data_IF_422110237600
#
_entry.id   IF_422110237600
#
_cell.length_a   1.000
_cell.length_b   1.000
_cell.length_c   1.000
_cell.angle_alpha   90.00
_cell.angle_beta   90.00
_cell.angle_gamma   90.00
#
_symmetry.space_group_name_H-M   'P 1'
#
loop_
_entity.id
_entity.type
_entity.pdbx_description
1 polymer ?
#
# COMPACT_ATOMS: atom_id res chain seq x y z
N UNK A 1 -11.60 11.11 24.28
CA UNK A 1 -11.40 10.40 23.61
C UNK A 1 -11.93 11.37 21.83
N UNK A 2 -11.79 12.66 21.81
CA UNK A 2 -12.35 13.60 20.80
C UNK A 2 -11.55 13.89 19.86
N UNK A 3 -10.27 13.70 19.85
CA UNK A 3 -9.37 14.01 18.93
C UNK A 3 -9.19 13.19 17.58
N UNK A 4 -9.50 12.35 18.05
CA UNK A 4 -9.63 11.87 16.50
C UNK A 4 -10.73 12.05 15.08
N UNK A 5 -11.80 12.31 15.89
CA UNK A 5 -12.93 12.48 15.25
C UNK A 5 -12.97 13.85 14.66
N UNK A 6 -12.28 14.64 15.10
CA UNK A 6 -11.86 15.89 14.93
C UNK A 6 -11.60 16.29 13.97
N UNK A 7 -9.91 15.49 13.96
CA UNK A 7 -8.89 15.59 13.12
C UNK A 7 -9.56 15.03 11.57
N UNK A 8 -10.61 13.47 11.47
CA UNK A 8 -11.22 13.58 10.46
C UNK A 8 -12.50 14.18 9.78
N UNK A 9 -13.29 15.11 10.72
CA UNK A 9 -13.93 15.90 10.58
C UNK A 9 -13.31 17.06 9.06
N UNK A 10 -11.63 17.91 9.87
CA UNK A 10 -11.25 18.75 9.43
C UNK A 10 -10.33 18.00 8.29
N UNK A 11 -10.38 16.92 7.28
CA UNK A 11 -9.39 16.40 6.79
C UNK A 11 -10.65 16.16 5.75
N UNK A 12 -12.13 15.70 5.58
CA UNK A 12 -13.55 15.85 5.21
C UNK A 12 -13.23 17.13 4.82
N UNK A 13 -13.40 18.32 5.42
CA UNK A 13 -13.93 19.50 5.55
C UNK A 13 -12.44 20.46 4.67
N UNK A 14 -11.19 19.96 4.55
CA UNK A 14 -9.75 20.26 3.91
C UNK A 14 -10.54 19.90 2.26
N UNK A 15 -10.80 18.51 2.16
CA UNK A 15 -11.22 17.62 1.12
C UNK A 15 -12.30 18.76 0.57
N UNK A 16 -13.37 18.69 0.96
CA UNK A 16 -14.29 19.71 0.93
C UNK A 16 -13.79 21.29 0.04
N UNK A 17 -13.30 21.93 1.04
CA UNK A 17 -12.78 23.47 1.16
C UNK A 17 -11.61 23.30 -0.63
N UNK A 18 -10.86 22.21 -1.03
CA UNK A 18 -10.21 22.77 -2.14
C UNK A 18 -11.25 22.90 -3.00
N UNK A 19 -12.13 22.04 -3.46
CA UNK A 19 -13.18 21.98 -4.30
C UNK A 19 -14.21 22.04 -4.33
N UNK A 20 -15.21 23.02 -3.86
CA UNK A 20 -16.30 23.56 -2.82
C UNK A 20 -17.68 22.74 -3.95
N UNK A 21 -17.27 22.55 -5.04
CA UNK A 21 -18.45 22.09 -6.19
C UNK A 21 -18.65 20.71 -6.67
N UNK A 22 -17.66 19.79 -6.31
CA UNK A 22 -17.23 18.38 -6.35
C UNK A 22 -17.68 17.46 -5.45
N UNK A 23 -17.79 17.96 -4.09
CA UNK A 23 -18.14 17.28 -2.93
C UNK A 23 -19.23 17.45 -2.02
N UNK A 24 -20.77 17.76 -2.72
CA UNK A 24 -21.64 17.32 -1.97
C UNK A 24 -21.87 16.14 -1.40
N UNK A 25 -21.93 15.67 -0.56
CA UNK A 25 -22.40 14.70 0.62
C UNK A 25 -22.94 13.56 -0.15
N UNK A 26 -22.34 13.10 -0.87
CA UNK A 26 -22.07 11.77 -2.11
C UNK A 26 -21.00 10.81 -1.30
N UNK A 27 -20.80 9.53 -1.23
CA UNK A 27 -19.98 8.58 -0.55
C UNK A 27 -18.31 9.18 -1.27
N UNK A 28 -17.87 9.41 -0.01
CA UNK A 28 -16.07 9.28 -0.43
C UNK A 28 -15.74 8.63 -1.29
N UNK A 29 -15.63 9.02 -2.68
CA UNK A 29 -15.02 8.15 -3.75
C UNK A 29 -13.75 7.72 -3.80
N UNK A 30 -13.58 6.61 -4.67
CA UNK A 30 -11.87 5.62 -4.25
C UNK A 30 -11.25 6.81 -5.42
N UNK A 31 -11.46 7.81 -6.09
CA UNK A 31 -10.38 8.56 -6.68
C UNK A 31 -9.74 9.48 -5.26
N UNK A 32 -11.09 10.64 -4.77
CA UNK A 32 -10.59 11.02 -3.67
C UNK A 32 -9.72 10.69 -1.93
N UNK A 33 -9.63 8.79 -2.44
CA UNK A 33 -9.15 8.18 -1.53
C UNK A 33 -7.77 8.12 -1.81
N UNK A 34 -7.22 8.17 -3.31
CA UNK A 34 -6.24 7.89 -3.97
C UNK A 34 -5.56 9.38 -3.52
N UNK A 35 -6.12 10.24 -4.03
CA UNK A 35 -5.43 11.92 -3.82
C UNK A 35 -5.41 11.95 -2.57
N UNK A 36 -5.83 11.70 -1.35
CA UNK A 36 -5.67 11.62 0.02
C UNK A 36 -4.44 11.08 0.54
N UNK A 37 -3.98 9.93 -0.26
CA UNK A 37 -2.50 9.54 -0.12
C UNK A 37 -1.79 10.18 -0.47
N UNK A 38 -1.58 11.11 -2.10
CA UNK A 38 -0.56 11.54 -2.48
C UNK A 38 -0.08 13.21 -2.13
N UNK A 39 -1.12 13.47 -1.12
CA UNK A 39 -1.24 15.06 -0.56
C UNK A 39 -0.12 14.92 0.45
N UNK A 40 0.57 16.14 0.34
CA UNK A 40 1.78 16.31 1.05
C UNK A 40 1.99 16.27 2.58
N UNK A 41 0.68 16.01 3.34
CA UNK A 41 0.65 15.71 4.59
C UNK A 41 0.87 14.55 4.63
N UNK A 42 1.34 13.81 5.57
CA UNK A 42 1.81 12.40 5.88
C UNK A 42 0.10 12.15 7.05
N UNK A 43 -0.09 13.55 7.68
CA UNK A 43 -1.39 13.04 8.84
C UNK A 43 -2.98 12.33 7.77
N UNK A 44 -2.59 13.53 6.83
CA UNK A 44 -3.67 13.26 5.05
C UNK A 44 -4.00 12.06 4.51
N UNK A 45 -2.64 11.17 4.72
CA UNK A 45 -2.37 10.02 4.47
C UNK A 45 -3.25 9.08 5.04
N UNK A 46 -2.36 8.87 6.58
CA UNK A 46 -2.87 8.43 7.55
C UNK A 46 -4.68 7.86 8.10
N UNK A 47 -5.19 9.13 8.04
CA UNK A 47 -6.54 9.28 7.89
C UNK A 47 -7.02 8.97 6.26
N UNK A 48 -6.78 9.15 5.01
CA UNK A 48 -7.80 8.35 4.49
C UNK A 48 -7.06 6.74 4.13
N UNK A 49 -6.18 5.98 5.05
CA UNK A 49 -6.10 5.16 5.06
C UNK A 49 -6.66 4.41 6.22
N UNK A 50 -7.33 5.26 7.56
CA UNK A 50 -8.45 4.54 8.17
C UNK A 50 -9.81 4.33 7.38
N UNK A 51 -9.90 6.20 6.62
CA UNK A 51 -10.70 6.12 5.86
C UNK A 51 -11.78 4.70 4.99
N UNK A 52 -10.69 4.52 4.43
CA UNK A 52 -10.17 3.52 3.15
C UNK A 52 -10.72 1.73 3.94
N UNK A 53 -10.11 1.90 5.67
CA UNK A 53 -11.01 0.30 6.65
C UNK A 53 -12.18 0.79 6.63
N UNK A 54 -12.41 1.73 7.22
CA UNK A 54 -14.17 1.97 7.52
C UNK A 54 -14.77 2.00 6.41
N UNK A 55 -14.90 2.62 5.51
CA UNK A 55 -15.31 2.63 3.71
C UNK A 55 -15.10 1.32 2.89
N UNK A 56 -14.19 -0.01 3.36
CA UNK A 56 -13.80 -0.91 2.19
C UNK A 56 -13.43 -0.72 1.22
N UNK A 57 -13.01 0.39 0.90
CA UNK A 57 -12.41 0.91 -0.06
C UNK A 57 -11.33 0.21 -0.69
N UNK A 58 -12.21 -0.27 -1.89
CA UNK A 58 -10.94 -1.40 -2.72
C UNK A 58 -9.54 -0.50 -3.60
N UNK A 59 -8.69 -0.88 -3.16
CA UNK A 59 -7.60 -0.32 -3.97
C UNK A 59 -6.68 -1.07 -4.21
N UNK A 60 -6.05 -1.09 -5.53
CA UNK A 60 -5.05 -2.24 -6.49
C UNK A 60 -4.12 -1.39 -6.25
N UNK A 61 -2.89 -2.70 -7.15
CA UNK A 61 -1.60 -2.81 -6.80
C UNK A 61 -1.14 -1.31 -7.61
N UNK A 62 -1.41 -0.96 -8.30
CA UNK A 62 -1.17 -0.33 -9.84
C UNK A 62 -1.50 1.00 -9.32
N UNK A 63 -2.51 1.56 -8.44
CA UNK A 63 -3.08 3.15 -7.21
C UNK A 63 -1.84 2.93 -6.45
N UNK A 64 -1.48 2.15 -5.88
CA UNK A 64 -0.56 2.15 -4.90
C UNK A 64 1.00 2.45 -5.07
N UNK A 65 1.27 1.92 -6.02
CA UNK A 65 2.59 2.44 -6.83
C UNK A 65 2.70 3.88 -7.66
N UNK A 66 1.53 3.75 -8.32
CA UNK A 66 1.37 5.54 -8.63
C UNK A 66 1.63 6.48 -7.09
N UNK A 67 0.88 6.38 -6.07
CA UNK A 67 0.55 7.01 -5.05
C UNK A 67 2.39 7.00 -4.57
N UNK A 68 2.91 5.62 -4.80
CA UNK A 68 4.71 5.37 -4.54
C UNK A 68 5.25 6.68 -5.48
N UNK A 69 5.19 6.56 -6.51
CA UNK A 69 5.96 7.57 -7.47
C UNK A 69 5.91 8.90 -7.35
N UNK A 70 4.50 9.31 -6.83
CA UNK A 70 3.97 10.93 -6.80
C UNK A 70 4.01 11.24 -5.75
N UNK A 71 4.16 10.44 -4.39
CA UNK A 71 4.48 11.01 -3.51
C UNK A 71 5.88 10.71 -2.39
N UNK A 72 6.89 11.28 -3.40
CA UNK A 72 8.64 11.25 -2.97
C UNK A 72 8.92 11.64 -2.14
N UNK A 73 8.47 11.47 -0.92
CA UNK A 73 9.19 11.94 0.60
C UNK A 73 8.94 10.59 0.92
N UNK A 74 10.60 10.52 1.81
CA UNK A 74 10.84 9.63 2.94
C UNK A 74 9.53 9.09 3.68
N UNK A 75 9.68 10.39 4.15
CA UNK A 75 8.45 9.88 5.58
C UNK A 75 7.06 9.36 4.78
N UNK A 76 6.86 9.25 3.71
CA UNK A 76 5.66 8.35 3.31
C UNK A 76 5.73 7.63 2.50
N UNK A 77 6.96 6.66 2.58
CA UNK A 77 7.32 4.77 2.23
C UNK A 77 6.60 3.98 2.93
N UNK A 78 6.78 4.70 4.64
CA UNK A 78 6.22 3.79 5.63
C UNK A 78 4.62 4.05 4.93
N UNK A 79 3.98 4.87 4.60
CA UNK A 79 2.21 5.37 4.17
C UNK A 79 1.89 4.18 3.15
N UNK A 80 2.32 4.11 2.35
CA UNK A 80 2.63 3.30 1.11
C UNK A 80 2.87 1.98 1.21
N UNK A 81 3.95 1.36 1.98
CA UNK A 81 4.15 0.37 2.73
C UNK A 81 2.82 -0.32 3.71
N UNK A 82 2.02 0.14 4.01
CA UNK A 82 0.78 0.36 5.23
C UNK A 82 0.01 0.38 3.99
N UNK A 83 -0.16 0.91 3.15
CA UNK A 83 -1.32 0.68 2.26
C UNK A 83 -1.15 -0.39 1.03
N UNK A 84 0.08 -1.06 0.64
CA UNK A 84 0.43 -2.05 0.25
C UNK A 84 -0.15 -3.51 0.80
N UNK A 85 -0.07 -3.32 2.51
CA UNK A 85 -0.35 -4.53 3.09
C UNK A 85 -1.99 -4.62 3.21
N UNK A 86 -2.60 -3.69 2.65
CA UNK A 86 -4.36 -3.68 2.57
C UNK A 86 -4.76 -4.47 1.40
N UNK A 87 -3.93 -4.78 0.12
CA UNK A 87 -3.52 -5.75 -0.81
C UNK A 87 -3.93 -6.94 -0.85
N UNK A 88 -4.41 -7.92 -1.69
CA UNK A 88 -4.09 -9.58 -1.37
C UNK A 88 -2.67 -9.70 -1.24
N UNK A 89 -2.79 -10.96 -0.60
CA UNK A 89 -1.47 -11.59 -0.26
C UNK A 89 -0.11 -10.88 -1.58
N UNK A 90 -0.44 -11.58 -2.57
CA UNK A 90 0.52 -11.58 -3.85
C UNK A 90 0.82 -10.30 -4.35
N UNK A 91 -0.09 -9.47 -4.64
CA UNK A 91 0.00 -7.86 -4.85
C UNK A 91 0.54 -7.22 -3.32
N UNK A 92 0.48 -7.34 -2.51
CA UNK A 92 1.27 -7.19 -1.22
C UNK A 92 2.93 -7.47 -1.66
N UNK A 93 3.29 -8.84 -1.72
CA UNK A 93 4.51 -9.27 -2.27
C UNK A 93 4.79 -8.66 -3.52
N UNK A 94 4.36 -8.46 -4.91
CA UNK A 94 4.70 -7.47 -5.71
C UNK A 94 4.91 -6.40 -5.59
N UNK A 95 4.22 -5.82 -4.90
CA UNK A 95 4.73 -4.16 -4.51
C UNK A 95 6.45 -4.14 -3.80
N UNK A 96 6.15 -5.09 -2.93
CA UNK A 96 7.87 -5.34 -2.12
C UNK A 96 8.90 -5.24 -2.81
N UNK A 97 8.50 -6.49 -3.74
CA UNK A 97 9.87 -6.72 -4.92
C UNK A 97 10.24 -5.66 -5.41
N UNK A 98 8.93 -5.11 -6.03
CA UNK A 98 8.71 -3.94 -7.30
C UNK A 98 10.21 -3.06 -6.32
N UNK A 99 9.90 -2.81 -5.11
CA UNK A 99 10.29 -1.80 -4.68
C UNK A 99 11.75 -1.80 -3.60
N UNK A 100 12.21 -3.06 -3.89
CA UNK A 100 13.53 -3.84 -3.47
C UNK A 100 14.63 -2.24 -3.23
N UNK A 101 15.06 -1.88 -4.66
CA UNK A 101 15.59 -1.22 -5.26
C UNK A 101 15.74 0.02 -4.97
N UNK A 102 14.48 0.44 -4.80
CA UNK A 102 14.53 2.41 -4.60
C UNK A 102 14.62 2.72 -3.00
N UNK A 103 14.20 1.40 -1.47
CA UNK A 103 13.70 2.38 -0.38
C UNK A 103 15.02 1.79 0.25
N UNK A 104 16.49 2.13 -0.14
CA UNK A 104 17.68 1.21 1.00
C UNK A 104 17.80 0.11 1.51
N UNK A 105 16.72 -0.88 1.22
CA UNK A 105 16.51 -1.88 1.79
C UNK A 105 15.71 -2.39 2.78
N UNK A 106 15.92 -1.20 3.74
CA UNK A 106 15.72 -1.46 5.42
C UNK A 106 13.97 -1.61 5.47
N UNK A 107 13.35 -0.82 4.65
CA UNK A 107 12.02 -0.89 4.75
C UNK A 107 11.59 -1.76 4.18
N UNK A 108 11.95 -2.56 2.71
CA UNK A 108 11.61 -3.47 2.19
C UNK A 108 11.70 -4.60 2.70
N UNK A 109 12.62 -5.11 3.54
CA UNK A 109 13.31 -6.55 4.33
C UNK A 109 12.18 -6.24 5.53
N UNK A 110 11.87 -5.33 6.12
CA UNK A 110 10.80 -5.50 7.28
C UNK A 110 9.34 -5.46 6.59
N UNK A 111 9.05 -5.07 5.55
CA UNK A 111 7.69 -5.54 5.14
C UNK A 111 7.92 -7.22 4.42
N UNK A 112 9.12 -7.57 4.10
CA UNK A 112 9.63 -9.12 3.78
C UNK A 112 9.47 -9.87 4.59
N UNK A 113 9.99 -9.49 5.68
CA UNK A 113 10.06 -10.51 6.86
C UNK A 113 8.70 -10.42 7.70
N UNK A 114 7.81 -9.19 7.34
CA UNK A 114 6.32 -9.69 8.04
C UNK A 114 5.36 -9.85 6.91
N UNK A 115 5.78 -9.94 5.68
CA UNK A 115 5.10 -10.66 4.58
C UNK A 115 5.01 -12.65 4.59
N UNK A 116 6.22 -12.54 4.87
CA UNK A 116 6.63 -14.15 4.82
C UNK A 116 6.15 -14.71 6.32
N UNK A 117 6.08 -13.78 7.27
CA UNK A 117 5.66 -14.51 8.57
C UNK A 117 4.24 -14.17 8.98
N UNK A 118 3.39 -13.68 7.71
CA UNK A 118 1.92 -13.88 7.81
C UNK A 118 1.52 -15.45 7.32
N UNK A 119 1.54 -15.88 7.56
CA UNK A 119 0.41 -17.28 7.34
C UNK A 119 -0.56 -17.05 6.38
N UNK A 120 -0.51 -17.77 5.40
CA UNK A 120 -1.26 -17.81 4.07
C UNK A 120 -2.54 -17.94 4.65
N UNK A 121 -3.46 -17.19 5.26
CA UNK A 121 -4.61 -17.41 6.30
C UNK A 121 -5.77 -17.33 5.33
N UNK A 122 -5.76 -17.33 3.69
CA UNK A 122 -6.67 -17.06 2.80
C UNK A 122 -6.46 -18.81 2.24
N UNK A 123 -5.69 -19.24 2.06
CA UNK A 123 -5.59 -20.42 1.19
C UNK A 123 -5.67 -19.92 -0.21
N UNK A 124 -5.02 -18.37 -0.53
CA UNK A 124 -5.50 -18.40 -2.08
C UNK A 124 -4.30 -18.74 -2.91
N UNK A 125 -4.52 -19.35 -3.32
CA UNK A 125 -2.72 -19.17 -4.30
C UNK A 125 -2.61 -17.99 -5.18
N UNK A 126 -1.47 -18.21 -5.75
CA UNK A 126 -1.54 -16.65 -6.53
C UNK A 126 -1.59 -17.36 -7.95
N UNK A 127 -2.23 -16.14 -9.07
CA UNK A 127 -2.67 -16.42 -9.95
C UNK A 127 -1.56 -17.02 -11.27
N UNK A 128 -1.53 -17.38 -12.37
CA UNK A 128 -0.57 -17.60 -13.40
C UNK A 128 0.72 -16.26 -13.35
N UNK A 129 -0.55 -15.22 -13.75
CA UNK A 129 0.25 -13.78 -13.97
C UNK A 129 0.64 -13.08 -12.70
N UNK A 130 0.45 -13.39 -11.54
CA UNK A 130 1.48 -13.36 -10.50
C UNK A 130 2.51 -13.92 -9.86
N UNK A 131 2.48 -15.46 -10.49
CA UNK A 131 3.44 -16.25 -10.26
C UNK A 131 5.08 -15.82 -10.82
N UNK A 132 4.43 -15.57 -12.35
CA UNK A 132 5.06 -15.11 -13.09
C UNK A 132 6.07 -13.51 -13.01
N UNK A 133 5.18 -12.47 -12.55
CA UNK A 133 5.70 -11.34 -11.96
C UNK A 133 6.92 -11.72 -10.79
N UNK A 134 6.43 -12.45 -10.03
CA UNK A 134 6.79 -12.48 -8.54
C UNK A 134 8.13 -13.01 -9.34
N UNK A 135 8.53 -14.21 -10.11
CA UNK A 135 9.19 -15.41 -10.72
C UNK A 135 10.65 -14.29 -11.38
N UNK A 136 10.02 -13.30 -12.02
CA UNK A 136 10.86 -12.00 -12.57
C UNK A 136 11.74 -11.30 -11.66
N UNK A 137 10.43 -11.21 -10.60
CA UNK A 137 11.14 -9.99 -9.61
C UNK A 137 12.42 -10.69 -8.49
N UNK A 138 11.90 -11.85 -8.10
CA UNK A 138 12.54 -12.57 -7.82
C UNK A 138 14.05 -13.11 -8.47
N UNK A 139 14.34 -13.34 -9.58
CA UNK A 139 15.26 -13.53 -10.49
C UNK A 139 16.13 -12.48 -10.49
N UNK A 140 15.69 -10.53 -10.46
CA UNK A 140 16.23 -9.50 -11.08
C UNK A 140 16.88 -9.25 -9.29
N UNK A 141 16.10 -9.58 -8.25
CA UNK A 141 16.43 -9.25 -6.54
C UNK A 141 17.23 -10.33 -5.83
N UNK A 142 17.70 -11.82 -7.00
CA UNK A 142 18.06 -12.42 -5.80
C UNK A 142 19.26 -12.48 -4.95
N UNK A 143 20.19 -11.40 -5.01
CA UNK A 143 21.24 -10.83 -4.32
C UNK A 143 20.55 -10.22 -3.37
N UNK A 144 19.62 -9.61 -3.11
CA UNK A 144 18.85 -9.02 -1.94
C UNK A 144 17.64 -9.88 -1.46
N UNK A 145 17.43 -10.83 -1.95
CA UNK A 145 15.97 -11.53 -0.98
C UNK A 145 16.62 -13.11 -0.78
N UNK A 146 18.27 -12.91 -0.71
CA UNK A 146 18.87 -14.53 -0.74
C UNK A 146 18.52 -14.98 0.75
N UNK A 147 18.45 -14.28 1.73
CA UNK A 147 17.97 -14.79 2.75
C UNK A 147 16.71 -15.70 3.21
N UNK A 148 15.81 -15.39 2.30
CA UNK A 148 14.13 -15.47 2.06
C UNK A 148 13.70 -16.34 0.95
N UNK A 149 14.63 -16.41 -0.09
CA UNK A 149 14.42 -17.25 -1.47
C UNK A 149 14.19 -18.43 -1.28
N UNK A 150 14.34 -19.55 -0.39
CA UNK A 150 13.99 -20.76 -0.11
C UNK A 150 12.27 -20.47 0.38
N UNK A 151 12.07 -19.75 1.35
CA UNK A 151 10.73 -19.49 1.74
C UNK A 151 10.13 -19.29 0.36
N UNK A 152 9.98 -17.57 -0.51
CA UNK A 152 9.24 -17.49 -1.29
C UNK A 152 9.13 -18.84 -2.31
N UNK A 153 10.13 -19.58 -2.69
CA UNK A 153 10.26 -20.69 -3.44
C UNK A 153 9.04 -21.36 -3.15
N UNK A 154 8.95 -21.75 -2.26
CA UNK A 154 8.16 -22.85 -1.21
C UNK A 154 6.38 -22.27 -1.28
N UNK A 155 6.40 -20.74 -1.44
CA UNK A 155 5.31 -19.97 -1.58
C UNK A 155 4.52 -20.21 -3.02
N UNK A 156 5.74 -20.50 -4.02
CA UNK A 156 5.13 -20.21 -5.59
C UNK A 156 5.20 -21.81 -6.14
N UNK A 157 5.73 -22.59 -5.49
CA UNK A 157 5.01 -24.38 -5.71
C UNK A 157 3.98 -24.93 -5.72
#
# INVERSE_FOLDING_TARGET
MASEYFLLRQIEKIIMTSHPHEYRYFGVDKKDTVEAFIHPSVKVGKCALKLRDRKKIFITLTEVQNCLCEGQSEKKCRLYFSLARRLNKWDCLIFILSNLQGDRRQLSNEYLEYWINQFNCSGIPPTVKQKEIISLLMASASHLISRYQKELKCFLS
#
